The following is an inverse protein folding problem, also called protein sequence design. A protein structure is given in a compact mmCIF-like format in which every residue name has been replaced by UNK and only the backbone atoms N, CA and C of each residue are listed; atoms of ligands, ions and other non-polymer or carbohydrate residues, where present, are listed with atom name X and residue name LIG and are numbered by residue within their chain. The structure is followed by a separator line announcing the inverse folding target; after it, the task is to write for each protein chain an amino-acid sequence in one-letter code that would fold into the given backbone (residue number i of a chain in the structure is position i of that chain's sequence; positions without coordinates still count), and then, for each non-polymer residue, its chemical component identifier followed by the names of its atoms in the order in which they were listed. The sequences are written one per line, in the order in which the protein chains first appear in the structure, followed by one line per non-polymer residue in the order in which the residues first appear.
data_IF_599959191496
#
_entry.id   IF_599959191496
#
_cell.length_a   1.000
_cell.length_b   1.000
_cell.length_c   1.000
_cell.angle_alpha   90.00
_cell.angle_beta   90.00
_cell.angle_gamma   90.00
#
_symmetry.space_group_name_H-M   'P 1'
#
loop_
_entity.id
_entity.type
_entity.pdbx_description
1 polymer ?
#
# COMPACT_ATOMS: atom_id res chain seq x y z
N UNK A 1 -21.38 -2.42 -12.62
CA UNK A 1 -20.56 -3.57 -12.49
C UNK A 1 -19.20 -3.86 -12.27
N UNK A 2 -18.74 -4.71 -11.45
CA UNK A 2 -17.09 -4.00 -11.44
C UNK A 2 -16.59 -4.76 -12.59
N UNK A 3 -16.11 -4.19 -13.39
CA UNK A 3 -14.78 -4.35 -14.45
C UNK A 3 -13.67 -4.90 -13.97
N UNK A 4 -13.27 -4.40 -13.27
CA UNK A 4 -11.52 -4.97 -13.11
C UNK A 4 -11.24 -5.23 -11.26
N UNK A 5 -10.61 -6.29 -10.98
CA UNK A 5 -10.15 -6.74 -9.84
C UNK A 5 -8.87 -6.41 -9.34
N UNK A 6 -8.02 -6.04 -8.73
CA UNK A 6 -6.90 -5.89 -8.42
C UNK A 6 -6.83 -6.30 -7.29
N UNK A 7 -5.74 -7.25 -6.65
CA UNK A 7 -5.13 -8.21 -5.36
C UNK A 7 -3.55 -7.44 -5.04
N UNK A 8 -3.33 -6.54 -4.09
CA UNK A 8 -2.48 -6.22 -3.56
C UNK A 8 -1.72 -7.24 -2.61
N UNK A 9 -0.46 -7.65 -2.61
CA UNK A 9 0.06 -8.32 -1.11
C UNK A 9 0.99 -7.54 -0.57
N UNK A 10 0.45 -6.81 0.38
CA UNK A 10 1.17 -6.29 1.36
C UNK A 10 2.08 -7.34 2.19
N UNK A 11 3.42 -6.92 2.71
CA UNK A 11 4.48 -7.17 3.66
C UNK A 11 4.49 -6.03 4.27
N UNK A 12 4.55 -6.45 5.35
CA UNK A 12 5.22 -5.72 6.62
C UNK A 12 3.63 -6.35 8.10
N UNK A 13 3.97 -5.28 9.26
CA UNK A 13 4.98 -3.88 8.91
C UNK A 13 6.62 -4.11 9.16
N UNK A 14 7.29 -3.31 8.82
CA UNK A 14 8.87 -3.93 8.63
C UNK A 14 9.13 -2.46 9.37
N UNK A 15 10.12 -2.64 10.56
CA UNK A 15 11.20 -1.53 10.97
C UNK A 15 11.83 -0.96 9.38
N UNK A 16 12.90 -0.17 9.74
CA UNK A 16 13.25 0.72 8.14
C UNK A 16 14.78 -0.48 8.25
N UNK A 17 15.60 -0.61 9.01
CA UNK A 17 16.13 -1.95 9.34
C UNK A 17 15.87 -3.34 8.46
N UNK A 18 14.52 -3.59 8.99
CA UNK A 18 13.94 -4.75 8.29
C UNK A 18 13.75 -4.53 6.86
N UNK A 19 13.16 -3.48 6.54
CA UNK A 19 12.94 -2.93 4.81
C UNK A 19 14.31 -3.11 3.98
N UNK A 20 14.74 -2.37 4.73
CA UNK A 20 16.81 -2.65 4.03
C UNK A 20 16.67 -4.18 3.78
N UNK A 21 16.81 -5.26 4.72
CA UNK A 21 17.58 -6.49 4.43
C UNK A 21 16.66 -7.02 3.61
N UNK A 22 14.82 -7.00 3.64
CA UNK A 22 13.79 -7.46 2.78
C UNK A 22 14.24 -7.31 1.11
N UNK A 23 14.38 -5.89 1.07
CA UNK A 23 14.42 -5.31 -0.31
C UNK A 23 15.97 -6.05 -0.86
N UNK A 24 16.81 -5.89 0.19
CA UNK A 24 18.29 -6.52 -0.71
C UNK A 24 17.53 -7.98 -1.20
N UNK A 25 17.06 -9.08 -1.00
CA UNK A 25 17.18 -10.24 -0.45
C UNK A 25 16.19 -10.23 -1.96
N UNK A 26 14.90 -9.12 -2.29
CA UNK A 26 14.37 -8.84 -3.18
C UNK A 26 15.35 -9.33 -4.48
N UNK A 27 16.04 -8.39 -4.99
CA UNK A 27 16.85 -8.17 -5.89
C UNK A 27 17.55 -9.19 -6.54
N UNK A 28 17.32 -10.37 -5.89
CA UNK A 28 18.04 -11.76 -6.34
C UNK A 28 16.81 -12.78 -6.71
N UNK A 29 15.49 -12.48 -6.62
CA UNK A 29 14.60 -13.04 -7.32
C UNK A 29 14.14 -12.43 -8.36
N UNK A 30 13.95 -12.98 -9.52
CA UNK A 30 13.10 -12.58 -10.63
C UNK A 30 11.77 -12.64 -9.85
N UNK A 31 10.68 -12.46 -9.02
CA UNK A 31 9.68 -13.03 -8.88
C UNK A 31 8.86 -11.69 -8.20
N UNK A 32 9.52 -10.93 -7.79
CA UNK A 32 9.60 -9.48 -6.55
C UNK A 32 9.65 -8.35 -6.81
N UNK A 33 8.82 -7.79 -8.20
CA UNK A 33 8.33 -6.29 -8.12
C UNK A 33 7.62 -5.99 -7.36
N UNK A 34 7.91 -5.19 -6.22
CA UNK A 34 7.38 -4.29 -5.03
C UNK A 34 7.13 -3.66 -5.89
N UNK A 35 5.63 -2.49 -6.55
CA UNK A 35 5.56 -1.84 -6.78
C UNK A 35 4.45 -0.35 -5.82
N UNK A 36 4.59 -0.93 -5.20
CA UNK A 36 3.89 0.30 -3.84
C UNK A 36 4.25 0.06 -2.20
N UNK A 37 4.44 1.05 -1.78
CA UNK A 37 4.93 0.76 -0.51
C UNK A 37 3.94 2.10 0.28
N UNK A 38 3.99 1.27 1.75
CA UNK A 38 3.24 2.19 2.35
C UNK A 38 3.50 2.36 4.02
N UNK A 39 3.88 3.66 4.29
CA UNK A 39 5.03 3.89 5.66
C UNK A 39 4.03 5.00 6.73
N UNK A 40 3.67 4.86 8.09
CA UNK A 40 3.61 5.39 8.66
C UNK A 40 4.32 6.06 10.15
N UNK A 41 4.76 6.93 10.74
CA UNK A 41 5.60 7.40 11.24
C UNK A 41 5.33 7.94 12.64
N UNK A 42 5.37 7.74 13.20
CA UNK A 42 5.61 9.07 14.36
C UNK A 42 6.57 9.70 15.55
N UNK A 43 6.73 10.84 15.73
CA UNK A 43 8.31 11.48 16.75
C UNK A 43 8.37 10.25 18.14
N UNK A 44 6.95 10.29 18.33
CA UNK A 44 6.60 9.37 20.03
C UNK A 44 5.60 8.94 19.89
N UNK A 45 5.24 8.06 21.03
CA UNK A 45 3.91 7.66 21.31
C UNK A 45 2.75 8.41 21.38
N UNK A 46 3.05 9.74 21.92
CA UNK A 46 2.00 10.73 22.02
C UNK A 46 1.38 11.44 20.98
N UNK A 47 2.52 11.57 19.94
CA UNK A 47 1.71 12.22 18.45
C UNK A 47 0.88 11.22 17.32
N UNK A 48 0.47 12.10 16.70
CA UNK A 48 -0.40 10.92 16.01
C UNK A 48 0.70 10.33 14.82
N UNK A 49 0.12 9.34 14.13
CA UNK A 49 0.86 8.99 12.68
C UNK A 49 0.47 9.91 11.63
N UNK A 50 1.12 9.77 10.92
CA UNK A 50 2.00 10.40 9.89
C UNK A 50 2.21 9.52 8.71
N UNK A 51 1.44 9.31 7.50
CA UNK A 51 1.04 8.75 6.70
C UNK A 51 0.81 8.91 4.78
N UNK A 52 2.15 7.89 4.53
CA UNK A 52 2.19 8.08 3.07
C UNK A 52 1.88 6.49 2.29
N UNK A 53 1.52 6.80 1.25
CA UNK A 53 1.42 5.58 0.27
C UNK A 53 2.00 6.30 -1.57
N UNK A 54 3.02 5.44 -1.50
CA UNK A 54 3.73 5.69 -2.94
C UNK A 54 4.08 4.68 -3.99
N UNK A 55 4.57 4.82 -4.97
CA UNK A 55 4.37 3.92 -6.05
C UNK A 55 5.74 3.74 -6.35
N UNK A 56 6.23 2.48 -7.11
CA UNK A 56 7.71 2.13 -8.12
C UNK A 56 7.10 1.64 -9.26
N UNK A 57 7.49 2.42 -10.37
CA UNK A 57 7.25 1.57 -11.68
C UNK A 57 8.33 1.00 -12.26
N UNK A 58 9.59 1.27 -12.36
CA UNK A 58 10.60 0.99 -12.74
C UNK A 58 10.49 -0.37 -12.01
N UNK A 59 11.68 -1.50 -12.95
CA UNK A 59 11.82 -2.73 -12.76
C UNK A 59 13.12 -2.76 -11.78
N UNK A 60 13.78 -1.71 -11.71
CA UNK A 60 15.06 -1.87 -10.76
C UNK A 60 15.08 -1.99 -9.17
N UNK A 61 13.87 -2.24 -8.86
CA UNK A 61 13.57 -2.82 -7.18
C UNK A 61 13.42 -1.46 -6.63
N UNK A 62 12.33 -1.75 -5.38
CA UNK A 62 11.98 -0.70 -4.37
C UNK A 62 13.07 -0.18 -3.60
N UNK A 63 14.16 -0.89 -3.45
CA UNK A 63 15.44 -0.43 -2.85
C UNK A 63 15.95 0.29 -2.56
N UNK A 64 15.80 1.17 -3.63
CA UNK A 64 16.37 2.50 -4.36
C UNK A 64 15.61 4.12 -3.90
N UNK A 65 14.02 3.24 -3.52
CA UNK A 65 12.90 4.17 -2.96
C UNK A 65 12.79 4.75 -2.01
N UNK A 66 12.95 4.19 -0.79
CA UNK A 66 12.70 4.60 0.69
C UNK A 66 13.92 4.79 1.57
N UNK A 67 15.10 5.91 0.98
CA UNK A 67 15.99 6.21 1.80
C UNK A 67 16.25 8.10 1.84
N UNK A 68 17.04 8.61 2.34
CA UNK A 68 17.31 9.70 3.21
C UNK A 68 17.15 10.96 1.36
N UNK A 69 17.21 10.17 0.13
CA UNK A 69 16.77 10.90 -1.02
C UNK A 69 15.57 11.00 -1.38
N UNK A 70 14.32 10.49 -0.62
CA UNK A 70 13.14 10.24 -1.00
C UNK A 70 12.69 11.30 0.17
N UNK A 71 12.00 12.62 -0.98
CA UNK A 71 11.53 13.88 -0.14
C UNK A 71 10.11 13.44 1.30
N UNK A 72 9.45 12.83 0.98
CA UNK A 72 8.67 12.25 2.13
C UNK A 72 9.14 11.55 3.10
N UNK A 73 9.89 10.55 2.49
CA UNK A 73 10.60 9.46 3.75
C UNK A 73 12.18 10.15 4.62
N UNK A 74 12.27 11.00 4.13
CA UNK A 74 13.49 11.77 5.00
C UNK A 74 13.06 12.35 6.26
N UNK A 75 12.15 12.98 5.97
CA UNK A 75 11.17 13.82 7.12
C UNK A 75 11.38 12.53 8.22
N UNK A 76 10.86 11.30 8.27
CA UNK A 76 10.70 10.35 8.83
C UNK A 76 11.61 10.09 9.61
N UNK A 77 12.90 9.44 8.97
CA UNK A 77 13.84 8.75 9.17
C UNK A 77 14.09 8.88 10.86
N UNK A 78 14.00 10.15 11.75
CA UNK A 78 14.30 10.44 12.87
C UNK A 78 13.12 10.02 13.79
N UNK A 79 11.78 9.47 13.19
CA UNK A 79 11.35 9.24 14.19
C UNK A 79 11.22 8.18 15.35
N UNK A 80 10.58 8.18 16.35
CA UNK A 80 11.43 6.68 17.27
C UNK A 80 9.95 5.33 16.73
N UNK A 81 9.02 5.94 15.98
CA UNK A 81 8.34 5.06 15.09
C UNK A 81 8.20 4.94 14.30
N UNK A 82 8.68 3.88 13.23
CA UNK A 82 8.45 4.16 11.89
C UNK A 82 8.22 2.57 11.19
N UNK A 83 6.92 2.36 10.86
CA UNK A 83 6.42 1.12 10.12
C UNK A 83 5.94 1.12 8.87
N UNK A 84 6.98 0.43 7.99
CA UNK A 84 6.67 0.33 6.21
C UNK A 84 6.53 -0.83 5.71
N UNK A 85 5.27 -0.82 4.67
CA UNK A 85 4.76 -2.31 4.00
C UNK A 85 5.27 -2.03 2.71
N UNK A 86 5.62 -3.25 2.02
CA UNK A 86 5.81 -2.79 1.02
C UNK A 86 4.57 -4.07 -0.23
N UNK A 87 3.92 -3.28 -1.27
CA UNK A 87 3.10 -4.37 -1.99
C UNK A 87 3.18 -4.38 -3.18
N UNK A 88 3.18 -5.72 -3.80
CA UNK A 88 2.61 -5.93 -4.98
C UNK A 88 1.50 -6.78 -5.56
N UNK A 89 1.36 -6.82 -6.69
CA UNK A 89 0.31 -7.42 -7.40
C UNK A 89 0.32 -8.46 -7.35
N UNK A 90 -0.58 -9.47 -6.85
CA UNK A 90 -0.90 -10.68 -6.48
C UNK A 90 -0.59 -11.50 -8.35
N UNK A 91 -1.31 -10.95 -8.87
CA UNK A 91 -0.73 -11.71 -10.76
C UNK A 91 0.02 -10.42 -11.49
N UNK A 92 1.04 -10.91 -11.75
CA UNK A 92 2.41 -10.30 -11.98
C UNK A 92 1.92 -9.51 -13.75
N UNK A 93 0.99 -9.90 -14.29
CA UNK A 93 0.53 -9.50 -15.06
C UNK A 93 -0.22 -8.15 -15.11
N UNK A 94 -0.54 -7.36 -14.15
CA UNK A 94 -0.69 -6.53 -13.53
C UNK A 94 0.14 -5.67 -13.61
N UNK A 95 1.43 -5.84 -13.49
CA UNK A 95 2.54 -5.13 -13.00
C UNK A 95 2.52 -4.18 -14.44
N UNK A 96 1.91 -3.04 -15.21
CA UNK A 96 1.63 -1.88 -15.44
C UNK A 96 1.83 -0.93 -15.15
N UNK A 97 2.88 0.01 -15.62
CA UNK A 97 2.74 1.49 -15.16
C UNK A 97 1.75 2.52 -14.55
N UNK A 98 0.28 1.95 -15.89
CA UNK A 98 -0.96 2.40 -15.95
C UNK A 98 -1.36 1.75 -14.65
N UNK A 99 -1.44 0.22 -14.49
CA UNK A 99 -2.44 -0.39 -13.40
C UNK A 99 -1.91 0.03 -12.38
N UNK A 100 -0.35 0.24 -12.11
CA UNK A 100 0.45 0.93 -10.63
C UNK A 100 -0.20 2.51 -10.43
N UNK A 101 -0.24 3.28 -11.12
CA UNK A 101 -0.65 4.57 -11.03
C UNK A 101 -2.18 4.39 -11.30
N UNK A 102 -3.67 3.89 -11.13
CA UNK A 102 -4.11 3.41 -11.05
C UNK A 102 -4.36 3.03 -9.62
N UNK A 103 -4.40 2.21 -9.00
CA UNK A 103 -3.90 1.48 -7.80
C UNK A 103 -3.69 2.91 -7.08
N UNK A 104 -2.48 3.75 -7.36
CA UNK A 104 -1.65 4.41 -6.11
C UNK A 104 -3.04 5.97 -6.08
N UNK A 105 -3.86 6.32 -7.42
CA UNK A 105 -4.68 6.77 -7.35
C UNK A 105 -6.01 6.55 -6.56
N UNK A 106 -6.64 5.41 -6.42
CA UNK A 106 -7.82 4.69 -5.92
C UNK A 106 -7.31 4.65 -4.30
N UNK A 107 -6.55 4.56 -4.29
CA UNK A 107 -6.08 4.48 -2.61
C UNK A 107 -5.68 5.90 -1.98
N UNK A 108 -5.12 6.54 -2.89
CA UNK A 108 -4.47 8.32 -2.17
C UNK A 108 -6.37 8.67 -2.09
N UNK A 109 -7.53 8.59 -3.25
CA UNK A 109 -8.56 9.51 -3.33
C UNK A 109 -9.57 8.69 -1.84
N UNK A 110 -9.37 6.97 -2.23
CA UNK A 110 -10.42 6.59 -0.85
C UNK A 110 -9.62 6.66 0.52
N UNK A 111 -8.74 7.24 0.77
CA UNK A 111 -8.07 7.37 1.75
C UNK A 111 -7.60 8.82 1.87
N UNK A 112 -8.07 9.47 1.62
CA UNK A 112 -7.24 11.09 1.76
C UNK A 112 -7.58 12.38 2.83
N UNK A 113 -8.04 11.37 3.48
CA UNK A 113 -8.08 11.78 5.21
C UNK A 113 -7.35 10.84 6.31
N UNK A 114 -6.98 9.70 5.78
CA UNK A 114 -5.47 9.00 6.42
C UNK A 114 -4.61 8.92 6.30
N UNK A 115 -4.55 9.05 4.90
CA UNK A 115 -3.22 9.71 3.80
C UNK A 115 -2.83 11.16 4.24
N UNK A 116 -2.32 11.48 5.78
CA UNK A 116 -1.61 12.90 5.73
C UNK A 116 -0.61 13.32 4.96
N UNK A 117 0.03 12.65 4.10
CA UNK A 117 1.36 13.53 3.52
C UNK A 117 0.84 13.07 2.02
N UNK A 118 0.18 12.52 1.67
CA UNK A 118 -0.17 12.50 0.01
C UNK A 118 -0.90 13.43 -0.02
N UNK A 119 -0.22 14.43 -1.04
CA UNK A 119 -1.07 15.46 -1.83
C UNK A 119 -2.32 14.93 -2.68
N UNK A 120 -3.24 15.26 -2.51
CA UNK A 120 -4.52 15.10 -3.16
C UNK A 120 -4.44 14.93 -4.67
N UNK A 121 -4.64 13.90 -5.48
CA UNK A 121 -4.41 13.51 -6.87
C UNK A 121 -5.41 14.30 -7.75
N UNK A 122 -5.16 15.69 -7.89
CA UNK A 122 -6.57 16.39 -9.15
C UNK A 122 -6.33 14.97 -10.85
N UNK A 123 -5.83 14.34 -10.70
CA UNK A 123 -6.03 12.90 -12.18
C UNK A 123 -7.26 12.47 -11.82
N UNK A 124 -8.05 12.76 -13.05
CA UNK A 124 -9.60 11.48 -13.03
C UNK A 124 -9.64 10.63 -12.70
N UNK A 125 -10.15 10.11 -11.40
CA UNK A 125 -10.88 8.49 -12.17
C UNK A 125 -11.59 8.02 -12.97
N UNK A 126 -10.92 6.62 -13.39
CA UNK A 126 -11.80 5.68 -14.19
C UNK A 126 -13.61 6.08 -14.34
N UNK A 127 -13.76 5.69 -15.30
CA UNK A 127 -15.20 5.62 -15.70
C UNK A 127 -16.07 4.16 -14.95
N UNK A 128 -14.96 3.26 -15.60
CA UNK A 128 -15.00 1.46 -14.95
C UNK A 128 -15.19 1.55 -13.79
N UNK A 129 -15.75 0.66 -12.90
CA UNK A 129 -15.99 0.06 -11.32
C UNK A 129 -14.77 -0.45 -11.64
N UNK A 130 -14.12 -0.42 -10.46
CA UNK A 130 -12.88 -1.34 -10.28
C UNK A 130 -12.88 -1.82 -8.69
N UNK A 131 -12.34 -3.01 -8.33
CA UNK A 131 -12.40 -3.64 -6.78
C UNK A 131 -10.77 -3.61 -6.44
N UNK A 132 -9.98 -3.15 -5.54
CA UNK A 132 -9.09 -3.54 -4.89
C UNK A 132 -9.09 -4.43 -3.75
N UNK A 133 -8.75 -5.39 -3.81
CA UNK A 133 -8.54 -6.49 -2.58
C UNK A 133 -7.02 -6.50 -2.10
N UNK A 134 -6.97 -6.05 -0.66
CA UNK A 134 -5.48 -5.71 0.05
C UNK A 134 -5.65 -7.05 1.35
N UNK A 135 -3.92 -8.24 0.81
CA UNK A 135 -3.90 -8.98 1.37
C UNK A 135 -2.72 -8.64 2.30
N UNK A 136 -2.69 -9.07 3.50
CA UNK A 136 -1.75 -8.95 4.54
C UNK A 136 -0.73 -10.05 4.59
N UNK A 137 0.43 -9.62 4.92
CA UNK A 137 1.34 -11.14 4.92
C UNK A 137 2.24 -9.78 6.62
N UNK A 138 2.69 -11.17 7.06
CA UNK A 138 3.92 -10.64 7.82
C UNK A 138 5.13 -11.00 7.25
N UNK A 139 6.23 -10.15 7.81
CA UNK A 139 7.58 -10.38 7.06
C UNK A 139 8.07 -11.80 7.04
N UNK A 140 7.45 -12.72 7.41
CA UNK A 140 7.92 -14.17 6.69
C UNK A 140 6.89 -14.50 5.93
N UNK A 141 6.18 -13.45 5.01
CA UNK A 141 5.61 -13.98 3.94
C UNK A 141 4.39 -14.47 4.08
N UNK A 142 3.73 -14.94 5.90
CA UNK A 142 2.79 -15.51 6.29
C UNK A 142 1.28 -14.76 6.17
N UNK A 143 0.28 -15.37 5.77
CA UNK A 143 -0.86 -14.82 5.54
C UNK A 143 -1.45 -14.50 6.80
N UNK A 144 -2.07 -12.71 7.03
CA UNK A 144 -2.51 -12.52 8.31
C UNK A 144 -4.21 -12.96 8.15
N UNK A 145 -4.67 -13.90 8.99
CA UNK A 145 -6.31 -13.31 8.76
C UNK A 145 -6.40 -12.51 9.30
N UNK A 146 -6.51 -12.35 11.21
CA UNK A 146 -6.43 -11.43 11.92
C UNK A 146 -5.19 -10.01 12.11
N UNK A 147 -5.42 -8.78 11.38
CA UNK A 147 -4.44 -8.17 11.91
C UNK A 147 -4.67 -6.88 12.39
N UNK A 148 -4.30 -6.74 13.86
CA UNK A 148 -4.30 -5.46 14.10
C UNK A 148 -2.79 -4.14 13.67
N UNK A 149 -1.82 -5.05 13.03
CA UNK A 149 -1.02 -4.13 12.39
C UNK A 149 -1.01 -4.37 11.02
N UNK A 150 -2.12 -3.38 10.43
CA UNK A 150 -2.13 -3.17 9.08
C UNK A 150 -1.60 -1.69 8.53
N UNK A 151 -1.77 -1.34 7.52
CA UNK A 151 -1.81 -0.15 6.95
C UNK A 151 -3.57 0.42 7.62
N UNK A 152 -3.56 1.88 6.79
CA UNK A 152 -5.01 2.41 6.90
C UNK A 152 -6.11 1.82 6.10
N UNK A 153 -5.31 0.92 5.54
CA UNK A 153 -6.15 0.39 4.24
C UNK A 153 -7.11 -0.60 4.62
N UNK A 154 -8.64 -1.00 4.01
CA UNK A 154 -9.81 -2.00 4.81
C UNK A 154 -9.21 -2.90 3.46
N UNK A 155 -9.78 -4.39 3.73
CA UNK A 155 -9.17 -5.24 3.09
C UNK A 155 -9.89 -5.21 1.44
N UNK A 156 -11.05 -4.44 1.64
CA UNK A 156 -11.93 -4.38 0.41
C UNK A 156 -11.83 -2.99 0.04
N UNK A 157 -11.84 -2.28 -1.63
CA UNK A 157 -11.92 -0.93 -1.70
C UNK A 157 -12.73 -0.98 -2.73
N UNK A 158 -13.85 -0.38 -2.84
CA UNK A 158 -14.85 -0.64 -4.27
C UNK A 158 -15.07 0.93 -4.87
N UNK A 159 -14.44 0.85 -5.65
CA UNK A 159 -15.04 2.30 -6.61
C UNK A 159 -16.13 1.79 -7.70
N UNK A 160 -17.11 2.71 -7.52
CA UNK A 160 -18.05 2.92 -8.45
C UNK A 160 -17.86 3.95 -9.69
N UNK A 161 -17.36 4.07 -10.88
CA UNK A 161 -16.83 4.76 -11.80
C UNK A 161 -18.12 5.61 -12.23
N UNK A 162 -19.38 5.15 -12.27
CA UNK A 162 -20.51 5.98 -12.83
C UNK A 162 -20.63 6.86 -11.09
N UNK A 163 -21.18 6.28 -10.40
CA UNK A 163 -21.42 7.43 -9.17
C UNK A 163 -20.12 8.04 -8.57
N UNK A 164 -18.82 8.00 -8.99
CA UNK A 164 -17.51 7.93 -8.57
C UNK A 164 -17.61 8.16 -6.89
N UNK A 165 -18.09 7.02 -6.38
CA UNK A 165 -18.14 6.80 -4.91
C UNK A 165 -16.82 5.60 -4.48
N UNK A 166 -16.83 5.49 -3.46
CA UNK A 166 -16.08 4.59 -2.69
C UNK A 166 -16.61 3.86 -1.25
N UNK A 167 -16.44 2.40 -1.43
CA UNK A 167 -16.98 1.30 -0.51
C UNK A 167 -16.05 1.51 -0.16
N UNK A 168 -15.95 0.67 1.32
CA UNK A 168 -15.07 0.20 2.18
C UNK A 168 -15.04 -0.70 2.59
N UNK A 169 -14.78 -2.16 3.35
CA UNK A 169 -14.83 -2.97 3.93
C UNK A 169 -13.60 -4.60 4.37
N UNK A 170 -13.78 -4.96 5.30
CA UNK A 170 -12.69 -5.70 5.95
C UNK A 170 -13.65 -7.03 5.98
N UNK A 171 -12.61 -7.64 5.24
CA UNK A 171 -13.60 -9.52 4.95
C UNK A 171 -13.66 -9.95 6.23
N UNK A 172 -12.94 -9.72 7.40
CA UNK A 172 -12.82 -10.29 8.76
C UNK A 172 -14.41 -10.02 9.57
N UNK A 173 -15.29 -8.86 9.02
CA UNK A 173 -16.21 -9.04 9.57
C UNK A 173 -17.57 -10.06 8.55
N UNK A 174 -17.25 -10.29 7.70
CA UNK A 174 -17.99 -10.98 6.53
C UNK A 174 -18.26 -12.66 7.22
N UNK A 175 -16.89 -13.15 7.73
CA UNK A 175 -16.81 -14.44 8.02
C UNK A 175 -17.45 -14.79 9.66
N UNK A 176 -17.61 -13.58 10.35
CA UNK A 176 -17.67 -13.95 11.87
C UNK A 176 -19.52 -13.28 11.46
N UNK A 177 -20.54 -13.45 10.64
CA UNK A 177 -21.57 -13.28 10.64
C UNK A 177 -22.73 -14.74 10.06
N UNK A 178 -21.85 -16.02 10.45
CA UNK A 178 -22.52 -16.82 10.06
C UNK A 178 -22.89 -17.89 11.33
#
# INVERSE_FOLDING_TARGET
DIKHTYTIQWVGPLTYDEYKEYVKDCDTLDSGYFNFYYFEARPDARCKWRRYVGIHKENDGINYRLNARHEHFREFMDCKDIRIWIGSFADAKNQKESKIELVETLLIQAYGKELTENKRKKVGLPRESVCLINLWFDKNERLKVYNIDRPCFDDVVLYYGEEQMFKRGNLSRVINND
#
